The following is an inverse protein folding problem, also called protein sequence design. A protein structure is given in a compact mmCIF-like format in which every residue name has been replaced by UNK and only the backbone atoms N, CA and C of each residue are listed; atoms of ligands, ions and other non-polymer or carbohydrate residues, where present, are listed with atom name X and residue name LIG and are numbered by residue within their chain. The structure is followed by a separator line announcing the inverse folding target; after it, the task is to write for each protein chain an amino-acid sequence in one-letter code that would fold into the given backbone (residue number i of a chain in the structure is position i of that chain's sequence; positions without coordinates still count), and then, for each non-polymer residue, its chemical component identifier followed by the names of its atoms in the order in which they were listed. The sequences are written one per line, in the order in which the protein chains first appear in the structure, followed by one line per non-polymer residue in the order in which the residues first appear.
data_IF_976600247754
#
_entry.id   IF_976600247754
#
_cell.length_a   1.000
_cell.length_b   1.000
_cell.length_c   1.000
_cell.angle_alpha   90.00
_cell.angle_beta   90.00
_cell.angle_gamma   90.00
#
_symmetry.space_group_name_H-M   'P 1'
#
loop_
_entity.id
_entity.type
_entity.pdbx_description
1 polymer ?
#
# COMPACT_ATOMS: atom_id res chain seq x y z
N UNK A 1 -0.18 -18.22 21.60
CA UNK A 1 0.34 -18.96 20.90
C UNK A 1 -0.82 -19.42 19.70
N UNK A 2 -0.64 -19.44 18.41
CA UNK A 2 -1.11 -20.27 16.97
C UNK A 2 -1.45 -21.84 17.53
N UNK A 3 -2.25 -22.72 16.56
CA UNK A 3 -2.07 -24.36 17.30
C UNK A 3 -1.13 -24.36 16.17
N UNK A 4 -0.44 -25.21 17.23
CA UNK A 4 1.46 -25.75 17.34
C UNK A 4 1.30 -26.47 16.03
N UNK A 5 0.37 -27.38 15.79
CA UNK A 5 -0.21 -27.97 14.56
C UNK A 5 -0.83 -27.70 13.18
N UNK A 6 -1.52 -26.45 13.57
CA UNK A 6 -1.89 -25.77 12.65
C UNK A 6 -1.52 -25.69 11.01
N UNK A 7 -0.52 -25.92 10.80
CA UNK A 7 0.41 -26.13 9.64
C UNK A 7 -0.48 -27.42 8.97
N UNK A 8 -0.25 -28.24 9.83
CA UNK A 8 0.04 -29.82 9.12
C UNK A 8 -1.94 -29.92 9.39
N UNK A 9 -2.35 -29.11 10.17
CA UNK A 9 -4.08 -29.79 10.36
C UNK A 9 -5.22 -28.69 9.10
N UNK A 10 -4.36 -27.55 8.73
CA UNK A 10 -5.36 -27.05 7.89
C UNK A 10 -4.17 -26.43 6.55
N UNK A 11 -4.97 -26.57 5.24
CA UNK A 11 -4.61 -26.86 4.20
C UNK A 11 -4.57 -25.32 3.75
N UNK A 12 -3.48 -24.41 3.10
CA UNK A 12 -3.52 -23.04 3.18
C UNK A 12 -4.35 -22.77 1.77
N UNK A 13 -5.16 -21.69 2.15
CA UNK A 13 -6.12 -20.86 1.03
C UNK A 13 -5.99 -19.76 1.28
N UNK A 14 -6.39 -18.86 -0.18
CA UNK A 14 -6.09 -18.12 -0.14
C UNK A 14 -7.34 -17.36 -1.11
N UNK A 15 -7.80 -15.84 -0.96
CA UNK A 15 -8.72 -15.49 -1.66
C UNK A 15 -8.85 -16.20 -3.31
N UNK A 16 -9.98 -16.54 -3.57
CA UNK A 16 -10.33 -16.50 -4.94
C UNK A 16 -10.55 -15.24 -5.87
N UNK A 17 -10.84 -15.32 -7.00
CA UNK A 17 -10.65 -14.47 -8.02
C UNK A 17 -12.28 -13.89 -8.52
N UNK A 18 -12.75 -13.45 -8.84
CA UNK A 18 -14.26 -13.30 -9.72
C UNK A 18 -13.65 -13.95 -11.33
N UNK A 19 -14.62 -14.49 -11.80
CA UNK A 19 -14.97 -15.53 -12.85
C UNK A 19 -13.82 -14.08 -14.07
N UNK A 20 -13.17 -14.86 -14.64
CA UNK A 20 -12.77 -13.75 -15.82
C UNK A 20 -13.33 -12.93 -16.55
N UNK A 21 -14.91 -13.49 -17.20
CA UNK A 21 -15.66 -12.63 -18.01
C UNK A 21 -16.41 -11.73 -17.04
N UNK A 22 -16.10 -11.77 -15.95
CA UNK A 22 -16.79 -10.83 -15.22
C UNK A 22 -15.91 -9.48 -14.75
N UNK A 23 -14.74 -9.88 -14.98
CA UNK A 23 -13.50 -8.93 -14.46
C UNK A 23 -13.61 -7.65 -15.73
N UNK A 24 -13.71 -8.42 -16.60
CA UNK A 24 -13.94 -7.02 -18.24
C UNK A 24 -14.69 -6.25 -18.43
N UNK A 25 -15.85 -6.19 -17.11
CA UNK A 25 -16.61 -5.36 -17.09
C UNK A 25 -16.78 -4.25 -16.54
N UNK A 26 -15.44 -3.98 -15.66
CA UNK A 26 -15.46 -2.96 -14.97
C UNK A 26 -13.55 -2.88 -14.50
N UNK A 27 -13.30 -1.78 -13.31
CA UNK A 27 -12.05 -1.69 -13.16
C UNK A 27 -11.59 -2.29 -11.67
N UNK A 28 -12.67 -2.46 -10.61
CA UNK A 28 -12.62 -2.60 -9.35
C UNK A 28 -11.40 -3.96 -8.93
N UNK A 29 -11.16 -3.87 -7.30
CA UNK A 29 -10.46 -4.91 -7.46
C UNK A 29 -11.59 -6.54 -7.51
N UNK A 30 -10.92 -7.85 -8.53
CA UNK A 30 -11.16 -8.90 -8.47
C UNK A 30 -11.14 -9.36 -7.22
N UNK A 31 -10.26 -9.31 -6.19
CA UNK A 31 -10.01 -10.81 -5.10
C UNK A 31 -11.42 -10.57 -4.53
N UNK A 32 -11.69 -12.01 -4.54
CA UNK A 32 -13.21 -12.65 -3.42
C UNK A 32 -12.29 -12.88 -2.40
N UNK A 33 -12.23 -12.41 -1.04
CA UNK A 33 -11.59 -12.34 0.03
C UNK A 33 -12.51 -13.55 1.09
N UNK A 34 -11.64 -13.97 1.85
CA UNK A 34 -11.79 -14.83 3.03
C UNK A 34 -13.15 -14.61 4.00
N UNK A 35 -13.67 -15.13 4.62
CA UNK A 35 -14.36 -15.44 5.65
C UNK A 35 -13.34 -15.17 6.84
N UNK A 36 -14.05 -14.27 7.74
CA UNK A 36 -13.44 -14.04 9.16
C UNK A 36 -12.88 -15.39 9.76
N UNK A 37 -13.95 -16.52 9.87
CA UNK A 37 -13.68 -17.84 10.01
C UNK A 37 -12.63 -18.30 9.34
N UNK A 38 -12.89 -18.50 8.38
CA UNK A 38 -11.79 -19.01 6.92
C UNK A 38 -10.21 -18.29 7.79
N UNK A 39 -10.25 -16.80 7.54
CA UNK A 39 -9.32 -16.20 7.97
C UNK A 39 -8.70 -16.55 9.47
N UNK A 40 -9.49 -16.42 10.45
CA UNK A 40 -8.73 -17.39 11.71
C UNK A 40 -8.21 -18.65 11.83
N UNK A 41 -8.71 -19.71 10.42
CA UNK A 41 -7.62 -20.63 10.18
C UNK A 41 -6.76 -20.40 9.91
N UNK A 42 -6.90 -19.70 9.07
CA UNK A 42 -5.01 -19.51 7.90
C UNK A 42 -4.51 -19.08 9.06
N UNK A 43 -4.86 -17.94 9.92
CA UNK A 43 -4.00 -17.49 10.94
C UNK A 43 -3.03 -18.45 11.92
N UNK A 44 -3.82 -19.83 12.03
CA UNK A 44 -3.74 -20.51 13.02
C UNK A 44 -2.89 -21.45 12.43
N UNK A 45 -2.36 -21.13 10.92
CA UNK A 45 -0.97 -22.07 10.17
C UNK A 45 -0.28 -21.84 10.61
N UNK A 46 0.19 -20.63 11.97
CA UNK A 46 1.45 -19.90 11.63
C UNK A 46 2.32 -20.95 13.32
N UNK A 47 3.35 -21.13 12.75
CA UNK A 47 3.75 -22.33 13.71
C UNK A 47 4.83 -21.25 14.97
N UNK A 48 4.47 -20.28 15.09
CA UNK A 48 4.91 -19.08 16.07
C UNK A 48 6.29 -19.19 16.63
N UNK A 49 7.24 -19.27 14.98
CA UNK A 49 9.01 -19.21 15.37
C UNK A 49 9.67 -18.99 16.34
N UNK A 50 10.44 -19.84 17.35
CA UNK A 50 11.58 -19.03 18.11
C UNK A 50 12.22 -17.63 17.15
N UNK A 51 12.84 -18.19 16.16
CA UNK A 51 13.24 -17.40 15.17
C UNK A 51 12.47 -17.28 13.71
N UNK A 52 11.41 -16.23 13.95
CA UNK A 52 10.49 -15.98 12.51
C UNK A 52 11.32 -15.01 11.52
N UNK A 53 11.58 -15.99 10.56
CA UNK A 53 12.42 -14.66 9.26
C UNK A 53 11.50 -14.31 8.64
N UNK A 54 9.94 -14.44 8.72
CA UNK A 54 9.22 -13.74 7.97
C UNK A 54 9.07 -12.34 8.72
N UNK A 55 9.29 -12.04 9.95
CA UNK A 55 9.02 -10.89 10.66
C UNK A 55 10.70 -10.18 10.43
N UNK A 56 12.10 -10.99 10.27
CA UNK A 56 13.27 -10.58 10.27
C UNK A 56 13.99 -9.50 8.83
N UNK A 57 13.61 -8.72 8.33
CA UNK A 57 13.51 -7.28 7.56
C UNK A 57 15.65 -7.44 7.34
N UNK A 58 15.68 -8.79 6.69
CA UNK A 58 17.35 -8.82 6.67
C UNK A 58 17.84 -8.74 5.01
N UNK A 59 19.47 -8.47 4.79
CA UNK A 59 19.42 -9.12 3.29
C UNK A 59 20.40 -10.43 3.11
N UNK A 60 19.92 -10.93 2.44
CA UNK A 60 20.63 -12.18 1.90
C UNK A 60 20.88 -12.21 0.84
N UNK A 61 22.31 -12.47 0.25
CA UNK A 61 22.62 -12.32 -0.69
C UNK A 61 22.33 -10.68 -1.44
N UNK A 62 22.02 -10.37 -0.75
CA UNK A 62 22.47 -8.69 -1.92
C UNK A 62 20.52 -8.60 -1.43
N UNK A 63 19.66 -9.59 -1.45
CA UNK A 63 18.04 -9.96 -1.44
C UNK A 63 17.35 -9.60 0.03
N UNK A 64 16.47 -8.39 -0.56
CA UNK A 64 15.98 -8.54 1.21
C UNK A 64 14.79 -9.40 1.61
N UNK A 65 15.02 -10.51 2.73
CA UNK A 65 14.13 -11.40 3.02
C UNK A 65 13.31 -11.41 4.38
N UNK A 66 12.18 -11.88 4.24
CA UNK A 66 11.23 -11.27 5.10
C UNK A 66 10.67 -9.89 5.01
N UNK A 67 10.22 -9.10 6.33
CA UNK A 67 9.39 -8.06 6.37
C UNK A 67 10.40 -6.53 6.31
N UNK A 68 10.43 -6.00 5.86
CA UNK A 68 11.53 -4.97 5.82
C UNK A 68 11.37 -3.95 7.50
N UNK A 69 9.75 -3.76 7.48
CA UNK A 69 9.14 -3.26 8.33
C UNK A 69 9.43 -4.28 9.59
N UNK A 70 9.96 -5.11 10.29
CA UNK A 70 9.77 -5.48 11.08
C UNK A 70 8.38 -6.01 11.89
N UNK A 71 7.51 -6.12 10.98
CA UNK A 71 6.54 -6.34 11.41
C UNK A 71 6.03 -7.66 12.28
N UNK A 72 4.96 -7.63 13.44
CA UNK A 72 5.27 -8.21 13.98
C UNK A 72 3.94 -9.57 13.99
N UNK A 73 4.10 -10.42 12.94
CA UNK A 73 3.95 -11.46 11.97
C UNK A 73 3.19 -12.42 13.30
N UNK A 74 4.23 -13.25 13.72
CA UNK A 74 3.67 -14.12 14.95
C UNK A 74 2.85 -14.07 15.55
N UNK A 75 2.44 -12.83 16.36
CA UNK A 75 2.05 -12.14 17.48
C UNK A 75 0.14 -11.71 16.71
N UNK A 76 0.45 -10.85 15.50
CA UNK A 76 -0.37 -11.20 15.04
C UNK A 76 -1.63 -11.79 14.51
N UNK A 77 -0.59 -13.32 14.02
CA UNK A 77 -1.12 -13.92 13.30
C UNK A 77 -2.39 -15.08 14.33
N UNK A 78 -1.30 -15.06 15.92
CA UNK A 78 -2.03 -16.01 17.09
C UNK A 78 -3.24 -15.19 17.36
N UNK A 79 -3.38 -13.83 17.63
CA UNK A 79 -4.21 -13.20 17.90
C UNK A 79 -5.51 -13.14 16.71
N UNK A 80 -5.68 -13.40 15.58
CA UNK A 80 -6.65 -13.32 14.63
C UNK A 80 -7.00 -14.73 15.13
N UNK A 81 -6.27 -15.93 15.36
CA UNK A 81 -6.44 -17.45 15.68
C UNK A 81 -7.47 -17.46 16.61
N UNK A 82 -7.50 -16.36 17.73
CA UNK A 82 -8.06 -16.25 18.94
C UNK A 82 -8.88 -15.10 18.57
N UNK A 83 -9.55 -15.02 17.89
CA UNK A 83 -10.18 -13.91 16.97
C UNK A 83 -10.44 -12.48 18.23
N UNK A 84 -9.09 -12.27 18.90
CA UNK A 84 -8.66 -11.00 19.46
C UNK A 84 -8.75 -9.62 18.35
N UNK A 85 -8.96 -9.36 17.25
CA UNK A 85 -8.93 -8.82 16.38
C UNK A 85 -8.82 -6.99 16.56
N UNK A 86 -9.53 -6.50 17.48
CA UNK A 86 -8.78 -5.23 17.91
C UNK A 86 -7.29 -5.70 18.43
N UNK A 87 -6.97 -6.64 19.32
CA UNK A 87 -5.47 -6.37 19.10
C UNK A 87 -4.18 -6.87 18.26
N UNK A 88 -5.18 -7.49 17.38
CA UNK A 88 -4.29 -7.87 16.38
C UNK A 88 -4.56 -6.22 15.26
N UNK A 89 -4.74 -5.73 15.34
CA UNK A 89 -4.99 -3.86 14.99
C UNK A 89 -3.76 -3.34 15.49
N UNK A 90 -3.78 -3.59 16.90
CA UNK A 90 -3.21 -2.81 17.16
C UNK A 90 -1.71 -3.06 17.34
N UNK A 91 -1.61 -4.67 17.15
CA UNK A 91 -0.16 -4.96 16.63
C UNK A 91 0.10 -4.95 15.18
N UNK A 92 -0.60 -4.85 14.63
CA UNK A 92 -0.33 -4.34 13.09
C UNK A 92 0.06 -2.93 13.07
N UNK A 93 -0.48 -2.46 13.41
CA UNK A 93 -0.13 -0.74 13.16
C UNK A 93 0.97 -0.26 13.98
N UNK A 94 1.08 -0.88 14.98
CA UNK A 94 2.50 -0.72 15.79
C UNK A 94 3.81 -0.74 15.01
N UNK A 95 3.56 -1.45 13.95
CA UNK A 95 4.81 -1.07 12.92
C UNK A 95 4.69 -1.09 11.69
N UNK A 96 3.13 -1.41 11.52
CA UNK A 96 3.03 -1.12 10.20
C UNK A 96 2.04 0.23 9.94
N UNK A 97 2.43 1.39 9.25
CA UNK A 97 1.43 2.48 9.36
C UNK A 97 0.19 2.56 8.00
N UNK A 98 0.52 1.72 7.24
CA UNK A 98 -0.54 1.56 6.26
C UNK A 98 -0.48 0.32 5.68
N UNK A 99 -0.95 -0.70 6.77
CA UNK A 99 -1.38 -1.80 6.32
C UNK A 99 -2.71 -2.03 5.22
N UNK A 100 -2.91 -0.96 5.07
CA UNK A 100 -4.44 -1.10 3.45
C UNK A 100 -3.25 -1.22 2.42
N UNK A 101 -2.48 -0.58 2.28
CA UNK A 101 -1.48 -0.42 0.89
C UNK A 101 -1.19 -1.72 0.91
N UNK A 102 -0.31 -1.74 2.05
CA UNK A 102 1.09 -3.08 1.72
C UNK A 102 0.07 -4.19 1.77
N UNK A 103 -0.78 -4.78 2.56
CA UNK A 103 -1.73 -5.90 2.34
C UNK A 103 -2.19 -5.86 0.96
N UNK A 104 -2.43 -4.94 -0.17
CA UNK A 104 -2.69 -4.94 -1.40
C UNK A 104 -1.57 -4.96 -2.86
N UNK A 105 -0.40 -4.22 -2.11
CA UNK A 105 0.36 -4.02 -3.52
C UNK A 105 1.38 -4.46 -2.84
N UNK A 106 2.35 -5.26 -1.71
CA UNK A 106 3.38 -5.98 -1.01
C UNK A 106 3.93 -7.09 -2.04
N UNK A 107 5.06 -7.37 -2.64
CA UNK A 107 5.07 -8.79 -3.23
C UNK A 107 5.43 -9.56 -1.92
N UNK A 108 5.07 -9.67 -0.58
CA UNK A 108 4.71 -10.81 0.36
C UNK A 108 6.03 -11.52 0.73
N UNK A 109 7.63 -10.42 0.88
CA UNK A 109 8.54 -11.16 1.42
C UNK A 109 8.41 -12.16 2.09
N UNK A 110 7.86 -11.53 3.26
CA UNK A 110 7.14 -12.59 4.54
C UNK A 110 6.75 -13.83 4.15
N UNK A 111 6.24 -13.88 3.23
CA UNK A 111 5.50 -15.41 3.18
C UNK A 111 6.61 -15.95 2.35
N UNK A 112 7.81 -15.55 1.05
CA UNK A 112 8.55 -16.16 0.71
C UNK A 112 9.99 -16.80 1.83
N UNK A 113 9.85 -16.12 2.94
CA UNK A 113 10.73 -16.19 4.17
C UNK A 113 10.25 -17.24 5.06
N UNK A 114 8.85 -17.41 4.82
CA UNK A 114 8.27 -18.39 6.03
C UNK A 114 9.00 -19.76 6.62
N UNK A 115 9.03 -19.95 7.47
CA UNK A 115 9.73 -21.52 7.76
C UNK A 115 8.69 -22.58 7.36
N UNK A 116 7.46 -22.22 7.59
CA UNK A 116 6.27 -23.17 7.18
C UNK A 116 5.94 -23.50 5.57
N UNK A 117 6.36 -22.66 5.04
CA UNK A 117 6.39 -22.62 3.36
C UNK A 117 8.03 -23.19 3.02
N UNK A 118 8.96 -23.34 3.93
CA UNK A 118 9.67 -23.97 3.65
C UNK A 118 9.76 -25.28 3.88
N UNK A 119 9.34 -26.09 4.39
CA UNK A 119 9.45 -27.69 5.25
C UNK A 119 7.59 -28.07 4.35
N UNK A 120 6.76 -27.27 4.23
CA UNK A 120 5.75 -27.53 3.69
C UNK A 120 5.19 -27.49 1.88
N UNK A 121 6.02 -26.28 1.79
CA UNK A 121 5.74 -26.02 0.61
C UNK A 121 4.71 -24.67 0.46
N UNK A 122 3.66 -24.44 1.51
CA UNK A 122 2.39 -23.68 1.81
C UNK A 122 3.06 -22.79 2.83
N UNK A 123 3.18 -21.34 2.62
CA UNK A 123 3.47 -20.67 3.64
C UNK A 123 1.91 -20.30 4.01
N UNK A 124 2.34 -19.33 5.22
CA UNK A 124 1.21 -19.01 6.15
C UNK A 124 0.65 -17.72 4.81
N UNK A 125 -0.89 -17.38 4.72
CA UNK A 125 -0.89 -16.34 4.06
C UNK A 125 -0.95 -14.67 5.04
N UNK A 126 0.21 -14.67 5.51
CA UNK A 126 0.40 -13.22 6.18
C UNK A 126 -0.06 -12.18 4.72
N UNK A 127 -0.03 -11.99 4.22
CA UNK A 127 -0.25 -10.87 3.21
C UNK A 127 -2.22 -10.68 3.39
N UNK A 128 -2.97 -11.64 3.50
CA UNK A 128 -4.07 -11.92 3.40
C UNK A 128 -4.90 -11.32 5.06
N UNK A 129 -4.06 -12.43 5.86
CA UNK A 129 -4.27 -11.44 7.17
C UNK A 129 -3.79 -10.39 7.60
N UNK A 130 -2.97 -9.58 7.18
CA UNK A 130 -2.41 -8.23 6.98
C UNK A 130 -3.76 -7.31 6.61
N UNK A 131 -4.48 -8.08 5.35
CA UNK A 131 -5.50 -7.04 5.14
C UNK A 131 -6.61 -7.60 5.53
N UNK A 132 -6.77 -8.66 6.23
CA UNK A 132 -8.62 -8.83 7.05
C UNK A 132 -8.23 -8.04 8.48
N UNK A 133 -7.00 -7.70 8.90
CA UNK A 133 -6.96 -7.42 10.04
C UNK A 133 -7.27 -5.80 10.03
N UNK A 134 -6.40 -5.14 8.73
CA UNK A 134 -6.51 -3.76 8.86
C UNK A 134 -8.33 -3.31 8.04
N UNK A 135 -8.45 -4.35 7.58
CA UNK A 135 -9.98 -4.10 6.82
C UNK A 135 -10.62 -4.22 8.35
N UNK A 136 -10.80 -5.28 8.98
CA UNK A 136 -11.67 -5.20 10.59
C UNK A 136 -11.63 -3.97 11.17
N UNK A 137 -10.14 -3.04 11.26
CA UNK A 137 -9.58 -1.94 12.35
C UNK A 137 -10.68 -1.08 11.70
N UNK A 138 -11.03 -0.61 10.40
CA UNK A 138 -11.75 0.48 9.51
C UNK A 138 -13.03 -0.06 9.96
N UNK A 139 -13.87 -1.18 9.94
CA UNK A 139 -15.28 -1.80 9.74
C UNK A 139 -15.50 -1.42 11.43
N UNK A 140 -14.58 -2.06 12.38
CA UNK A 140 -14.71 -1.56 13.86
C UNK A 140 -14.39 -0.42 14.16
N UNK A 141 -14.27 0.65 13.59
CA UNK A 141 -13.53 1.90 14.13
C UNK A 141 -12.74 1.78 14.99
N UNK A 142 -11.74 0.93 15.19
CA UNK A 142 -10.15 1.07 15.63
C UNK A 142 -10.03 1.50 14.85
N UNK A 143 -9.58 2.18 13.33
CA UNK A 143 -8.67 2.82 12.75
C UNK A 143 -9.56 3.80 12.15
N UNK A 144 -9.34 4.94 13.16
CA UNK A 144 -10.08 6.17 13.47
C UNK A 144 -8.74 7.29 13.32
N UNK A 145 -9.35 8.86 13.25
CA UNK A 145 -8.36 10.00 13.06
C UNK A 145 -7.88 10.39 14.78
N UNK A 146 -7.06 10.37 15.05
CA UNK A 146 -6.39 10.52 16.36
C UNK A 146 -5.65 11.78 16.94
N UNK A 147 -6.00 13.03 16.61
CA UNK A 147 -5.18 14.08 16.38
C UNK A 147 -4.27 14.19 17.74
N UNK A 148 -3.25 14.17 17.22
CA UNK A 148 -2.16 14.47 18.89
C UNK A 148 -2.71 15.56 19.84
N UNK A 149 -2.37 15.18 21.47
CA UNK A 149 -2.94 15.75 21.92
C UNK A 149 -2.30 16.82 22.65
N UNK A 150 -1.55 17.80 22.30
CA UNK A 150 -0.49 18.81 22.32
C UNK A 150 0.14 19.07 20.38
N UNK A 151 0.03 20.34 20.83
CA UNK A 151 1.29 20.83 19.81
C UNK A 151 2.73 21.10 20.30
N UNK A 152 3.80 21.22 19.17
CA UNK A 152 4.98 21.76 20.12
C UNK A 152 5.26 22.92 19.11
N UNK A 153 4.28 23.70 18.65
CA UNK A 153 4.66 24.81 17.83
C UNK A 153 5.58 24.51 16.54
N UNK A 154 6.34 23.58 16.42
CA UNK A 154 6.41 23.26 15.32
C UNK A 154 6.42 23.18 14.22
N UNK A 155 6.37 23.79 12.76
CA UNK A 155 6.23 23.56 11.70
C UNK A 155 7.05 22.77 10.82
N UNK A 156 6.55 21.84 10.19
CA UNK A 156 7.03 21.07 9.34
C UNK A 156 6.38 21.00 7.52
N UNK A 157 7.01 21.36 6.45
CA UNK A 157 6.79 21.11 4.81
C UNK A 157 7.23 19.78 4.31
N UNK A 158 6.47 18.73 3.98
CA UNK A 158 6.55 17.47 3.38
C UNK A 158 6.66 17.77 1.98
N UNK A 159 7.06 17.36 1.16
CA UNK A 159 7.54 17.37 -0.55
C UNK A 159 7.03 16.21 -0.85
N UNK A 160 5.86 16.08 -1.78
CA UNK A 160 5.47 14.75 -2.21
C UNK A 160 4.40 14.22 -0.84
N UNK A 161 3.04 14.00 -1.86
CA UNK A 161 2.29 13.19 -0.98
C UNK A 161 2.06 11.69 -1.45
N UNK A 162 3.44 10.79 -1.77
CA UNK A 162 3.69 9.73 -1.86
C UNK A 162 3.49 8.74 -0.83
N UNK A 163 3.90 7.29 -0.60
CA UNK A 163 3.75 6.68 0.63
C UNK A 163 4.63 7.08 1.40
N UNK A 164 6.36 7.51 1.27
CA UNK A 164 6.96 8.12 1.94
C UNK A 164 6.88 8.99 2.57
N UNK A 165 5.86 10.38 1.94
CA UNK A 165 5.72 11.74 2.43
C UNK A 165 4.57 11.42 3.47
N UNK A 166 3.43 10.44 3.29
CA UNK A 166 2.13 10.27 4.07
C UNK A 166 3.18 9.88 5.48
N UNK A 167 3.79 8.86 5.29
CA UNK A 167 4.38 8.20 5.81
C UNK A 167 5.02 9.07 7.42
N UNK A 168 5.94 9.96 6.48
CA UNK A 168 6.66 10.82 7.54
C UNK A 168 5.93 11.77 8.38
N UNK A 169 5.18 12.37 7.20
CA UNK A 169 3.63 13.36 7.60
C UNK A 169 2.92 12.83 9.01
N UNK A 170 2.30 11.60 8.86
CA UNK A 170 1.38 11.31 9.88
C UNK A 170 2.28 10.89 11.35
N UNK A 171 3.87 10.66 11.14
CA UNK A 171 4.57 10.28 12.26
C UNK A 171 4.94 11.39 12.89
N UNK A 172 5.29 12.86 12.20
CA UNK A 172 5.61 13.48 12.68
C UNK A 172 4.45 14.47 13.14
N UNK A 173 2.84 14.38 12.45
CA UNK A 173 1.68 15.21 13.13
C UNK A 173 1.57 14.43 14.66
N UNK A 174 1.68 12.96 14.75
CA UNK A 174 1.62 12.42 15.98
C UNK A 174 2.40 12.78 17.21
N UNK A 175 3.38 13.51 16.69
CA UNK A 175 4.66 14.50 18.07
C UNK A 175 4.62 15.09 18.48
N UNK A 176 2.89 15.74 17.71
CA UNK A 176 2.63 17.67 17.47
C UNK A 176 2.97 18.43 16.77
N UNK A 177 4.08 18.10 16.09
CA UNK A 177 4.38 19.02 15.01
C UNK A 177 2.78 19.01 14.03
N UNK A 178 3.05 20.40 13.34
CA UNK A 178 2.24 21.10 12.45
C UNK A 178 3.00 20.92 11.19
N UNK A 179 2.36 20.05 10.42
CA UNK A 179 2.30 19.59 8.91
C UNK A 179 1.97 19.95 7.79
N UNK A 180 2.50 20.31 7.06
CA UNK A 180 1.75 20.38 5.45
C UNK A 180 2.30 19.84 4.69
N UNK A 181 1.94 19.14 3.87
CA UNK A 181 2.11 18.48 2.40
C UNK A 181 1.96 19.10 1.20
N UNK A 182 3.03 19.15 0.55
CA UNK A 182 2.60 19.99 -0.94
C UNK A 182 3.02 18.47 -1.83
N UNK A 183 2.01 18.67 -2.69
CA UNK A 183 1.35 17.78 -3.74
C UNK A 183 1.98 17.95 -5.16
N UNK A 184 2.71 17.77 -6.19
CA UNK A 184 2.49 18.64 -7.35
C UNK A 184 1.14 17.83 -8.27
N UNK A 185 0.98 16.71 -7.93
CA UNK A 185 -0.02 16.31 -8.53
C UNK A 185 -1.92 16.99 -7.75
N UNK A 186 -2.92 16.51 -8.38
CA UNK A 186 -4.16 17.11 -7.83
C UNK A 186 -4.78 16.06 -6.95
N UNK A 187 -3.74 14.98 -6.24
CA UNK A 187 -4.38 14.03 -5.80
C UNK A 187 -3.17 13.72 -4.78
N UNK A 188 -3.63 13.07 -3.74
CA UNK A 188 -2.44 12.12 -2.69
C UNK A 188 -2.23 10.72 -3.21
N UNK A 189 -1.03 10.08 -2.85
CA UNK A 189 -1.13 9.25 -2.98
C UNK A 189 0.22 8.26 -3.88
N UNK A 190 0.72 9.35 -4.35
CA UNK A 190 1.70 9.01 -5.70
C UNK A 190 1.82 7.72 -6.54
N UNK A 191 2.78 6.89 -6.75
CA UNK A 191 2.63 5.79 -7.31
C UNK A 191 1.31 5.05 -6.76
N UNK A 192 0.84 5.07 -5.53
CA UNK A 192 -0.38 4.32 -5.40
C UNK A 192 -1.59 4.96 -6.09
N UNK A 193 -1.58 5.94 -6.36
CA UNK A 193 -2.62 7.04 -6.89
C UNK A 193 -2.60 6.41 -8.34
N UNK A 194 -1.36 6.49 -8.98
CA UNK A 194 -1.07 6.78 -10.38
C UNK A 194 -0.42 5.91 -10.99
N UNK A 195 0.43 5.15 -10.26
CA UNK A 195 1.44 4.04 -10.82
C UNK A 195 0.38 3.08 -10.74
N UNK A 196 -0.87 2.19 -9.70
CA UNK A 196 -1.06 1.50 -9.22
C UNK A 196 -1.76 1.22 -10.45
N UNK A 197 -3.12 0.07 -10.99
CA UNK A 197 -4.15 -0.07 -11.45
C UNK A 197 -4.94 -0.20 -10.43
N UNK A 198 -6.37 0.50 -10.69
CA UNK A 198 -7.29 0.48 -10.10
C UNK A 198 -7.94 -0.99 -9.51
N UNK A 199 -7.94 -1.94 -10.52
CA UNK A 199 -7.93 -3.40 -10.12
C UNK A 199 -7.67 -4.23 -9.32
N UNK A 200 -6.15 -3.61 -9.02
CA UNK A 200 -4.71 -3.92 -7.54
C UNK A 200 -4.95 -3.03 -6.71
N UNK A 201 -5.51 -2.27 -6.53
CA UNK A 201 -5.87 -1.20 -5.66
C UNK A 201 -6.61 -0.01 -5.70
N UNK A 202 -8.01 -0.41 -5.57
CA UNK A 202 -8.68 1.08 -5.09
C UNK A 202 -8.91 2.11 -5.16
N UNK A 203 -9.03 2.89 -5.47
CA UNK A 203 -8.58 4.61 -5.01
C UNK A 203 -9.10 5.01 -4.03
N UNK A 204 -10.91 4.60 -3.84
CA UNK A 204 -11.02 5.14 -2.10
C UNK A 204 -10.34 4.48 -0.77
N UNK A 205 -9.60 3.62 -1.15
CA UNK A 205 -8.33 3.09 0.02
C UNK A 205 -7.64 4.02 0.43
N UNK A 206 -6.92 5.01 -0.73
CA UNK A 206 -6.20 5.85 -0.75
C UNK A 206 -7.18 7.37 0.12
N UNK A 207 -7.98 7.35 -0.44
CA UNK A 207 -9.17 8.46 -0.26
C UNK A 207 -9.29 8.29 1.38
N UNK A 208 -9.96 7.25 1.88
CA UNK A 208 -9.81 6.82 3.53
C UNK A 208 -8.86 7.14 4.40
N UNK A 209 -7.75 7.09 3.82
CA UNK A 209 -6.70 7.24 4.83
C UNK A 209 -6.09 8.48 4.44
N UNK A 210 -6.29 9.63 3.38
CA UNK A 210 -5.65 10.76 3.48
C UNK A 210 -7.01 11.36 4.05
N UNK A 211 -8.28 10.82 4.42
CA UNK A 211 -8.99 11.70 4.91
C UNK A 211 -8.96 11.69 6.59
N UNK A 212 -8.29 10.44 7.12
CA UNK A 212 -7.77 10.34 8.79
C UNK A 212 -6.71 11.27 8.74
N UNK A 213 -5.93 11.51 8.11
CA UNK A 213 -4.92 11.96 7.73
C UNK A 213 -5.19 13.96 8.37
N UNK A 214 -5.95 14.00 7.03
CA UNK A 214 -6.64 15.32 7.71
C UNK A 214 -7.49 15.83 8.59
N UNK A 215 -8.01 14.85 9.08
CA UNK A 215 -8.96 14.46 10.63
C UNK A 215 -8.00 15.04 11.66
N UNK A 216 -6.85 14.16 11.49
CA UNK A 216 -5.87 14.88 12.36
C UNK A 216 -4.82 16.01 12.33
N UNK A 217 -5.59 16.80 11.48
CA UNK A 217 -4.97 18.51 11.05
C UNK A 217 -3.55 18.08 10.28
N UNK A 218 -3.46 16.99 9.24
CA UNK A 218 -2.21 17.27 8.28
C UNK A 218 -3.41 18.04 7.14
N UNK A 219 -2.19 19.32 6.74
CA UNK A 219 -2.75 20.30 5.89
C UNK A 219 -2.30 19.70 4.28
N UNK A 220 -2.85 19.48 3.04
CA UNK A 220 -2.66 19.18 1.93
C UNK A 220 -2.64 20.13 0.97
N UNK A 221 -1.45 20.60 -0.06
CA UNK A 221 -1.37 21.20 -0.90
C UNK A 221 -1.08 20.89 -2.19
N UNK A 222 -2.60 20.58 -2.77
CA UNK A 222 -2.18 20.10 -4.54
C UNK A 222 -2.10 21.00 -5.93
N UNK A 223 -1.59 20.83 -6.54
CA UNK A 223 -1.41 21.27 -7.94
C UNK A 223 0.23 22.13 -7.40
N UNK A 224 0.96 22.21 -6.41
CA UNK A 224 2.10 22.15 -5.75
C UNK A 224 3.29 21.79 -5.85
N UNK A 225 3.78 22.19 -7.07
CA UNK A 225 5.35 21.89 -7.79
C UNK A 225 6.00 22.50 -6.91
N UNK A 226 6.91 21.92 -6.27
CA UNK A 226 8.38 22.33 -5.27
C UNK A 226 9.90 22.73 -6.35
N UNK A 227 9.93 23.97 -6.39
CA UNK A 227 11.01 23.64 -7.27
C UNK A 227 10.63 25.06 -9.02
N UNK A 228 8.94 24.99 -8.84
CA UNK A 228 8.71 25.29 -10.14
C UNK A 228 7.40 26.39 -9.93
N UNK A 229 6.84 25.96 -9.49
CA UNK A 229 5.34 27.02 -8.82
C UNK A 229 5.21 26.95 -7.73
N UNK A 230 5.83 26.37 -6.55
CA UNK A 230 6.35 27.10 -5.24
C UNK A 230 7.79 26.69 -5.11
N UNK A 231 8.23 28.46 -4.14
CA UNK A 231 9.66 28.46 -4.31
C UNK A 231 10.24 27.60 -2.96
N UNK A 232 11.33 26.56 -3.10
CA UNK A 232 12.26 26.27 -2.15
C UNK A 232 12.72 26.88 -1.34
N UNK A 233 12.84 28.05 -1.42
CA UNK A 233 13.66 29.04 -0.25
C UNK A 233 12.00 29.84 0.40
N UNK A 234 11.08 29.89 -0.56
CA UNK A 234 9.92 30.48 0.28
C UNK A 234 9.63 29.41 1.46
N UNK A 235 9.52 28.57 1.58
CA UNK A 235 9.24 26.85 2.16
C UNK A 235 10.89 26.91 3.02
N UNK A 236 11.42 27.16 2.56
CA UNK A 236 12.96 27.06 3.76
C UNK A 236 12.76 28.00 5.15
N UNK A 237 12.21 29.79 4.73
CA UNK A 237 11.90 30.63 5.53
C UNK A 237 10.86 30.24 6.42
N UNK A 238 9.79 29.63 5.57
CA UNK A 238 8.33 29.27 6.56
C UNK A 238 7.91 28.10 7.43
N UNK A 239 8.92 27.39 7.30
CA UNK A 239 8.74 26.52 8.03
C UNK A 239 9.94 26.03 8.88
N UNK A 240 10.07 25.55 10.33
CA UNK A 240 10.88 24.86 10.75
C UNK A 240 12.08 23.87 10.06
N UNK A 241 11.30 22.90 9.46
CA UNK A 241 11.83 21.70 8.70
C UNK A 241 10.96 21.92 7.71
N UNK A 242 12.20 21.14 6.58
CA UNK A 242 11.43 20.49 4.90
C UNK A 242 12.20 19.26 4.77
N UNK A 243 11.18 18.19 4.74
CA UNK A 243 11.54 16.95 4.36
C UNK A 243 11.21 16.43 2.95
N UNK A 244 12.31 16.03 2.33
CA UNK A 244 12.06 15.64 0.79
C UNK A 244 11.59 14.13 0.54
N UNK A 245 10.45 14.15 0.08
CA UNK A 245 9.53 12.72 -0.49
C UNK A 245 8.89 13.06 -1.96
N UNK A 246 9.84 13.28 -2.83
CA UNK A 246 9.45 13.79 -4.59
C UNK A 246 9.51 12.32 -4.66
N UNK A 247 10.07 10.98 -4.48
CA UNK A 247 9.94 9.93 -5.07
C UNK A 247 10.83 9.78 -6.51
N UNK A 248 10.85 9.47 -7.50
CA UNK A 248 11.69 9.14 -8.50
C UNK A 248 11.06 9.32 -9.58
N UNK A 249 11.04 10.19 -10.92
CA UNK A 249 9.64 10.09 -11.76
C UNK A 249 10.62 9.90 -13.13
N UNK A 250 11.84 10.30 -13.14
CA UNK A 250 12.49 10.12 -14.34
C UNK A 250 12.82 8.78 -15.12
N UNK A 251 12.00 8.14 -15.95
CA UNK A 251 11.94 6.89 -16.37
C UNK A 251 13.18 6.71 -16.97
N UNK A 252 13.39 5.41 -16.50
CA UNK A 252 15.19 4.63 -17.08
C UNK A 252 14.54 3.68 -18.96
N UNK A 253 14.88 4.62 -19.86
CA UNK A 253 14.90 3.73 -21.02
C UNK A 253 15.96 2.99 -21.93
N UNK A 254 14.84 1.97 -22.63
CA UNK A 254 16.02 1.66 -23.68
C UNK A 254 16.54 1.78 -24.84
N UNK A 255 17.75 1.40 -24.95
CA UNK A 255 18.44 2.77 -26.63
C UNK A 255 18.52 1.16 -27.47
N UNK A 256 17.27 1.02 -28.27
CA UNK A 256 17.21 -0.15 -29.21
C UNK A 256 16.51 0.54 -30.44
N UNK A 257 16.56 -0.19 -31.70
CA UNK A 257 15.73 0.42 -32.62
C UNK A 257 14.45 0.62 -32.82
N UNK A 258 13.42 1.72 -33.29
CA UNK A 258 12.20 1.65 -33.22
C UNK A 258 11.64 1.95 -31.62
N UNK A 259 12.27 2.62 -30.60
CA UNK A 259 12.34 3.04 -29.63
C UNK A 259 11.02 4.00 -29.60
N UNK A 260 11.25 4.97 -30.74
CA UNK A 260 10.61 6.19 -31.10
C UNK A 260 9.29 6.07 -31.78
N UNK A 261 8.44 4.90 -31.67
CA UNK A 261 7.48 4.23 -32.81
C UNK A 261 6.13 4.86 -31.76
N UNK A 262 5.20 5.21 -32.72
CA UNK A 262 3.99 5.34 -32.15
C UNK A 262 3.32 4.31 -31.06
N UNK A 263 2.35 4.99 -30.13
CA UNK A 263 2.32 3.64 -28.98
C UNK A 263 3.09 2.88 -27.94
N UNK A 264 4.62 3.72 -27.97
CA UNK A 264 5.11 2.85 -27.26
C UNK A 264 5.04 4.21 -25.91
N UNK A 265 4.57 3.73 -24.68
CA UNK A 265 4.86 4.64 -23.42
C UNK A 265 5.58 3.92 -22.55
N UNK A 266 6.24 5.44 -21.72
CA UNK A 266 6.66 5.05 -20.20
C UNK A 266 5.36 5.10 -19.24
N UNK A 267 5.68 3.11 -18.68
CA UNK A 267 4.60 2.53 -17.96
C UNK A 267 4.04 3.33 -17.21
N UNK A 268 5.04 4.48 -15.94
CA UNK A 268 4.08 5.68 -15.12
C UNK A 268 3.25 6.16 -15.71
N UNK A 269 3.34 7.11 -16.85
CA UNK A 269 2.83 7.87 -17.95
C UNK A 269 1.29 7.44 -18.36
N UNK A 270 1.65 6.14 -19.02
CA UNK A 270 -0.04 5.62 -19.13
C UNK A 270 -0.48 4.71 -18.24
N UNK A 271 0.00 4.71 -17.28
CA UNK A 271 -0.80 3.83 -15.90
C UNK A 271 -1.61 5.42 -15.24
N UNK A 272 -0.86 6.33 -15.55
CA UNK A 272 -1.46 7.84 -14.78
C UNK A 272 -2.46 8.45 -16.23
N UNK A 273 -2.21 8.15 -17.10
CA UNK A 273 -3.63 8.50 -18.00
C UNK A 273 -4.47 7.94 -17.97
N UNK A 274 -4.81 6.48 -18.07
CA UNK A 274 -5.51 5.73 -17.51
C UNK A 274 -6.01 6.04 -16.36
N UNK A 275 -5.62 5.98 -15.16
CA UNK A 275 -6.11 6.13 -14.08
C UNK A 275 -6.71 7.78 -14.03
N UNK A 276 -6.18 8.93 -13.84
CA UNK A 276 -7.11 10.18 -14.64
C UNK A 276 -8.21 9.90 -15.32
N UNK A 277 -8.07 9.37 -16.52
CA UNK A 277 -9.55 9.23 -17.51
C UNK A 277 -10.64 8.25 -16.92
N UNK A 278 -10.01 6.88 -15.70
CA UNK A 278 -11.00 6.27 -15.01
C UNK A 278 -11.89 7.71 -13.54
N UNK A 279 -10.99 8.10 -13.31
CA UNK A 279 -11.64 9.35 -11.91
C UNK A 279 -12.31 10.15 -12.53
N UNK A 280 -11.89 10.53 -13.42
CA UNK A 280 -12.14 12.02 -14.34
C UNK A 280 -13.78 11.91 -15.18
N UNK A 281 -13.90 10.60 -15.65
CA UNK A 281 -14.93 10.60 -16.52
C UNK A 281 -16.28 10.26 -15.80
N UNK A 282 -16.24 9.65 -14.34
CA UNK A 282 -17.51 9.60 -13.75
C UNK A 282 -17.90 8.28 -14.04
N UNK A 283 -17.35 7.67 -14.96
CA UNK A 283 -18.14 6.84 -15.47
C UNK A 283 -17.13 5.08 -15.89
N UNK A 284 -17.18 4.10 -15.19
CA UNK A 284 -16.18 3.64 -15.15
C UNK A 284 -15.99 2.15 -16.78
N UNK A 285 -16.38 3.14 -17.65
CA UNK A 285 -16.61 2.17 -18.85
C UNK A 285 -16.18 2.96 -20.27
N UNK A 286 -16.65 4.33 -20.52
CA UNK A 286 -17.17 4.29 -21.94
C UNK A 286 -15.71 4.78 -22.75
N UNK A 287 -14.64 5.60 -21.62
CA UNK A 287 -13.33 6.13 -22.90
C UNK A 287 -12.42 5.09 -22.30
N UNK A 288 -11.95 4.67 -21.09
CA UNK A 288 -10.91 3.67 -20.95
C UNK A 288 -10.94 2.61 -21.86
N UNK A 289 -11.81 1.89 -21.97
CA UNK A 289 -11.94 0.23 -22.98
C UNK A 289 -11.47 0.94 -24.17
N UNK A 290 -12.56 2.13 -25.14
CA UNK A 290 -11.93 2.60 -25.96
C UNK A 290 -10.79 3.24 -26.59
N UNK A 291 -10.15 4.06 -25.51
CA UNK A 291 -8.37 4.14 -25.70
C UNK A 291 -7.69 3.10 -25.57
N UNK A 292 -7.64 2.49 -24.00
CA UNK A 292 -6.93 1.43 -24.57
C UNK A 292 -7.07 0.02 -25.01
N UNK A 293 -8.09 0.35 -25.68
CA UNK A 293 -8.38 -1.12 -27.20
C UNK A 293 -7.57 -0.53 -28.10
N UNK A 294 -7.66 1.18 -28.64
CA UNK A 294 -7.29 1.64 -29.45
C UNK A 294 -5.53 1.56 -29.58
N UNK A 295 -4.88 1.73 -28.43
CA UNK A 295 -3.70 1.62 -27.95
C UNK A 295 -3.23 0.19 -27.14
N UNK A 296 -4.53 -1.12 -27.73
CA UNK A 296 -3.60 -2.24 -27.21
C UNK A 296 -2.35 -2.24 -27.79
N UNK A 297 -1.15 -2.43 -26.65
CA UNK A 297 -0.56 -2.61 -26.45
C UNK A 297 -0.04 -3.75 -27.23
N UNK A 298 0.47 -4.20 -28.88
CA UNK A 298 0.88 -5.25 -29.83
C UNK A 298 2.03 -5.83 -29.11
N UNK A 299 1.72 -6.44 -27.86
CA UNK A 299 3.02 -7.24 -27.25
C UNK A 299 3.61 -6.15 -26.23
N UNK A 300 3.73 -6.08 -24.94
CA UNK A 300 4.85 -6.45 -24.05
C UNK A 300 5.03 -7.77 -24.26
N UNK A 301 6.04 -8.18 -24.94
CA UNK A 301 6.77 -10.12 -24.54
C UNK A 301 7.58 -9.70 -23.75
N UNK A 302 7.08 -9.45 -22.27
CA UNK A 302 8.13 -9.74 -21.41
C UNK A 302 8.52 -11.68 -21.76
N UNK A 303 9.58 -12.24 -22.43
CA UNK A 303 10.15 -13.17 -22.23
C UNK A 303 11.11 -13.09 -20.78
#
# INVERSE_FOLDING_TARGET
MGKITGFMDYTRKTSTDVPLLERIENFNEFHVWLSREEQQTQAARCMDCGVPFCQAGMMIGGMASGCPLNNLIPEWNDLVYQGKWDLAVHRLIATNRYPEFTSRVCPALCEAACTCGNVTGDPVTVKENERAIVEYGYESGAIHAVPPPARTGKTVAVIGAGPAGLSVADLLNKRGHKVTIYEREDRAGGLLMYGIPNMKLEKWVIDRRVKILQDEGIEFIFNADVGSTVSADELKSRYDAVVLCCGAKQARDINVPGRDAQGIYFAVDYLTSVTRSLLDSGSQLSIGSRTVLQHRVTSIHMR
#
